data_IF_576480494122
#
_entry.id   IF_576480494122
#
_cell.length_a   1.000
_cell.length_b   1.000
_cell.length_c   1.000
_cell.angle_alpha   90.00
_cell.angle_beta   90.00
_cell.angle_gamma   90.00
#
_symmetry.space_group_name_H-M   'P 1'
#
loop_
_entity.id
_entity.type
_entity.pdbx_description
1 polymer ?
#
# COMPACT_ATOMS: atom_id res chain seq x y z
N UNK A 1 11.73 -19.40 -10.79
CA UNK A 1 10.65 -18.40 -11.84
C UNK A 1 11.55 -17.05 -12.39
N UNK A 2 11.87 -16.51 -13.42
CA UNK A 2 12.21 -15.61 -14.35
C UNK A 2 11.02 -14.27 -13.71
N UNK A 3 11.77 -13.02 -13.41
CA UNK A 3 10.71 -12.01 -13.39
C UNK A 3 10.23 -11.22 -14.60
N UNK A 4 11.38 -11.68 -15.98
CA UNK A 4 10.96 -11.30 -17.12
C UNK A 4 9.66 -11.81 -18.03
N UNK A 5 8.91 -12.77 -16.78
CA UNK A 5 7.84 -13.17 -17.06
C UNK A 5 6.31 -12.78 -16.70
N UNK A 6 6.95 -11.50 -16.27
CA UNK A 6 5.55 -10.30 -15.67
C UNK A 6 6.38 -9.23 -16.25
N UNK A 7 6.84 -9.08 -17.25
CA UNK A 7 6.89 -7.78 -18.20
C UNK A 7 6.04 -7.75 -18.65
N UNK A 8 5.57 -6.07 -19.07
CA UNK A 8 5.16 -5.86 -20.17
C UNK A 8 5.49 -4.37 -20.46
N UNK A 9 5.02 -4.18 -21.69
CA UNK A 9 4.93 -2.42 -22.69
C UNK A 9 4.18 -2.19 -21.89
N UNK A 10 4.57 -0.45 -20.60
CA UNK A 10 3.46 0.20 -20.43
C UNK A 10 3.97 2.06 -20.52
N UNK A 11 3.08 2.62 -21.55
CA UNK A 11 3.34 3.91 -21.85
C UNK A 11 3.18 4.66 -20.28
N UNK A 12 4.23 5.73 -20.34
CA UNK A 12 4.59 6.88 -19.25
C UNK A 12 3.21 7.21 -19.16
N UNK A 13 2.41 7.55 -20.15
CA UNK A 13 1.19 9.34 -20.13
C UNK A 13 0.09 8.07 -19.69
N UNK A 14 0.24 6.81 -19.43
CA UNK A 14 -0.80 5.94 -18.86
C UNK A 14 -0.62 5.93 -17.33
N UNK A 15 0.69 6.45 -16.37
CA UNK A 15 1.00 6.26 -15.34
C UNK A 15 0.72 7.67 -14.51
N UNK A 16 -0.74 7.23 -13.76
CA UNK A 16 -1.58 8.48 -12.89
C UNK A 16 -0.97 9.57 -12.43
N UNK A 17 -0.85 10.50 -12.27
CA UNK A 17 0.47 11.81 -12.23
C UNK A 17 -0.71 12.30 -10.61
N UNK A 18 -1.87 12.56 -11.03
CA UNK A 18 -3.10 13.24 -10.65
C UNK A 18 -4.10 12.05 -10.04
N UNK A 19 -4.72 12.33 -8.46
CA UNK A 19 -6.25 11.75 -8.66
C UNK A 19 -7.22 12.44 -8.91
N UNK A 20 -8.04 11.26 -9.83
CA UNK A 20 -9.71 11.83 -10.28
C UNK A 20 -10.02 13.22 -9.56
N UNK A 21 -10.79 14.01 -9.61
CA UNK A 21 -11.67 14.69 -8.50
C UNK A 21 -12.73 13.72 -7.98
N UNK A 22 -12.86 13.57 -7.98
CA UNK A 22 -14.18 12.35 -7.44
C UNK A 22 -13.42 10.67 -7.61
N UNK A 23 -13.05 10.23 -6.23
CA UNK A 23 -12.24 8.97 -6.39
C UNK A 23 -13.41 8.15 -7.12
N UNK A 24 -14.26 7.62 -7.03
CA UNK A 24 -15.48 6.44 -7.18
C UNK A 24 -15.42 6.59 -9.23
N UNK A 25 -15.25 6.95 -9.40
CA UNK A 25 -15.71 7.44 -10.67
C UNK A 25 -14.54 7.02 -11.74
N UNK A 26 -13.21 6.36 -11.16
CA UNK A 26 -11.89 6.07 -11.24
C UNK A 26 -13.04 4.56 -12.62
N UNK A 27 -12.11 4.17 -13.59
CA UNK A 27 -12.93 2.87 -14.18
C UNK A 27 -12.29 1.73 -13.68
N UNK A 28 -13.21 0.47 -13.80
CA UNK A 28 -12.97 -0.79 -13.22
C UNK A 28 -13.07 -1.85 -14.34
N UNK A 29 -12.06 -2.62 -13.96
CA UNK A 29 -11.53 -3.33 -14.77
C UNK A 29 -12.14 -5.03 -14.00
N UNK A 30 -13.27 -5.59 -14.10
CA UNK A 30 -14.09 -6.76 -13.31
C UNK A 30 -13.09 -8.29 -14.35
N UNK A 31 -12.62 -8.82 -13.91
CA UNK A 31 -11.65 -10.57 -14.12
C UNK A 31 -11.95 -11.57 -13.40
N UNK A 32 -13.02 -12.07 -14.39
CA UNK A 32 -13.12 -13.72 -13.91
C UNK A 32 -12.08 -14.23 -14.08
N UNK A 33 -11.36 -14.98 -12.59
CA UNK A 33 -9.87 -15.60 -12.57
C UNK A 33 -10.15 -17.24 -13.45
N UNK A 34 -11.21 -17.40 -13.04
CA UNK A 34 -11.71 -19.17 -13.99
C UNK A 34 -11.39 -18.82 -15.32
N UNK A 35 -11.85 -18.04 -15.81
CA UNK A 35 -12.34 -17.99 -17.35
C UNK A 35 -11.33 -17.00 -18.22
N UNK A 36 -11.03 -15.82 -17.28
CA UNK A 36 -10.21 -14.72 -18.21
C UNK A 36 -11.03 -13.76 -18.62
N UNK A 37 -12.40 -14.02 -18.28
CA UNK A 37 -13.41 -13.31 -19.05
C UNK A 37 -13.19 -11.81 -18.70
N UNK A 38 -13.37 -10.35 -19.41
CA UNK A 38 -13.46 -9.15 -18.89
C UNK A 38 -14.50 -8.65 -18.88
N UNK A 39 -15.13 -7.65 -17.97
CA UNK A 39 -15.50 -6.46 -17.63
C UNK A 39 -15.12 -5.05 -17.95
N UNK A 40 -15.50 -4.39 -18.23
CA UNK A 40 -15.47 -2.87 -18.28
C UNK A 40 -16.72 -1.93 -17.41
N UNK A 41 -16.15 -1.70 -16.39
CA UNK A 41 -17.31 -0.52 -15.62
C UNK A 41 -16.48 0.44 -14.88
N UNK A 42 -17.59 1.24 -14.09
CA UNK A 42 -17.01 1.77 -13.19
C UNK A 42 -16.79 1.67 -11.42
N UNK A 43 -15.88 2.62 -10.82
CA UNK A 43 -15.62 2.05 -9.34
C UNK A 43 -17.35 1.70 -8.63
N UNK A 44 -18.03 2.57 -8.67
CA UNK A 44 -19.44 3.23 -8.35
C UNK A 44 -20.07 1.49 -8.64
N UNK A 45 -19.80 0.81 -9.65
CA UNK A 45 -20.55 -0.69 -9.97
C UNK A 45 -19.93 -1.42 -9.21
N UNK A 46 -18.89 -1.69 -8.53
CA UNK A 46 -18.14 -2.63 -7.35
C UNK A 46 -19.84 -2.98 -6.86
N UNK A 47 -20.54 -2.49 -6.03
CA UNK A 47 -21.42 -2.79 -5.83
C UNK A 47 -22.53 -3.83 -5.89
N UNK A 48 -22.51 -4.30 -7.37
CA UNK A 48 -23.50 -4.81 -8.08
C UNK A 48 -23.03 -6.08 -8.14
N UNK A 49 -21.84 -6.17 -7.67
CA UNK A 49 -20.81 -7.52 -7.70
C UNK A 49 -20.40 -8.23 -6.09
N UNK A 50 -21.03 -7.56 -5.52
CA UNK A 50 -20.83 -7.77 -4.12
C UNK A 50 -22.25 -8.67 -3.64
N UNK A 51 -22.73 -9.87 -2.69
CA UNK A 51 -23.44 -10.27 -1.94
C UNK A 51 -23.74 -9.69 -0.84
N UNK A 52 -24.91 -9.57 -0.11
CA UNK A 52 -25.64 -9.59 1.25
C UNK A 52 -24.39 -11.01 2.35
N UNK A 53 -23.70 -10.49 3.11
CA UNK A 53 -23.36 -11.39 3.47
C UNK A 53 -21.73 -11.53 3.74
N UNK A 54 -21.14 -11.02 2.11
CA UNK A 54 -19.57 -10.92 2.12
C UNK A 54 -19.37 -10.10 2.68
N UNK A 55 -17.70 -9.86 3.13
CA UNK A 55 -16.85 -9.10 3.47
C UNK A 55 -16.02 -8.69 2.71
N UNK A 56 -15.99 -6.90 3.12
CA UNK A 56 -14.86 -6.26 2.57
C UNK A 56 -14.06 -6.24 3.59
N UNK A 57 -12.67 -6.47 3.05
CA UNK A 57 -11.46 -6.14 3.87
C UNK A 57 -10.49 -4.97 3.72
N UNK A 58 -10.61 -3.65 4.64
CA UNK A 58 -9.87 -2.66 4.30
C UNK A 58 -8.71 -2.45 5.33
N UNK A 59 -6.97 -1.69 4.89
CA UNK A 59 -6.38 -1.57 5.45
C UNK A 59 -6.75 0.07 5.84
N UNK A 60 -7.02 0.28 7.21
CA UNK A 60 -6.94 1.60 7.53
C UNK A 60 -6.04 2.76 8.66
N UNK A 61 -4.74 2.00 7.43
CA UNK A 61 -3.29 2.39 8.23
C UNK A 61 -3.58 4.35 7.43
N UNK A 62 -2.48 5.24 8.12
CA UNK A 62 -2.86 6.59 7.93
C UNK A 62 -1.53 6.63 7.47
N UNK A 63 -1.24 7.50 6.64
CA UNK A 63 0.14 8.15 6.08
C UNK A 63 0.71 9.08 6.88
N UNK A 64 1.60 9.01 7.55
CA UNK A 64 2.49 10.33 7.93
C UNK A 64 2.85 11.02 7.01
N UNK A 65 3.28 12.77 6.82
CA UNK A 65 3.96 13.27 6.37
C UNK A 65 5.28 13.45 6.70
N UNK A 66 6.02 12.07 5.55
CA UNK A 66 6.81 11.61 6.46
C UNK A 66 8.03 11.91 5.67
N UNK A 67 8.09 12.70 5.24
CA UNK A 67 8.82 13.66 3.90
C UNK A 67 9.66 15.23 4.59
N UNK A 68 10.66 14.98 4.79
CA UNK A 68 10.98 16.25 5.87
C UNK A 68 12.03 16.97 5.04
N UNK A 69 12.43 18.33 4.90
CA UNK A 69 13.55 19.16 4.21
C UNK A 69 14.07 19.55 5.49
N UNK A 70 15.33 19.58 5.77
CA UNK A 70 16.39 20.32 6.69
C UNK A 70 17.60 20.90 6.25
N UNK A 71 18.74 21.60 6.98
CA UNK A 71 19.77 22.00 6.24
C UNK A 71 20.36 21.12 8.29
N UNK A 72 21.54 20.36 7.27
CA UNK A 72 22.98 20.23 8.22
C UNK A 72 23.27 21.45 9.20
N UNK A 73 23.60 21.34 10.25
CA UNK A 73 23.83 21.85 11.36
C UNK A 73 24.84 22.81 10.93
N UNK A 74 25.80 21.96 10.67
CA UNK A 74 27.16 22.45 10.79
C UNK A 74 27.54 23.37 9.44
N UNK A 75 27.08 22.58 8.41
CA UNK A 75 27.53 22.83 6.62
C UNK A 75 26.74 23.73 6.22
N UNK A 76 25.49 23.72 6.87
CA UNK A 76 24.18 24.53 5.87
C UNK A 76 23.33 23.77 5.04
N UNK A 77 24.08 22.16 4.83
CA UNK A 77 24.08 22.04 3.48
C UNK A 77 22.46 21.29 3.46
N UNK A 78 21.98 21.56 2.90
CA UNK A 78 20.51 20.88 2.37
C UNK A 78 20.24 19.36 2.32
N UNK A 79 19.52 18.76 3.29
CA UNK A 79 18.79 17.37 3.29
C UNK A 79 17.71 16.79 3.35
N UNK A 80 17.31 15.95 2.36
CA UNK A 80 15.73 15.33 2.54
C UNK A 80 15.96 14.08 3.46
N UNK A 81 15.04 14.08 4.33
CA UNK A 81 14.71 13.01 5.58
C UNK A 81 13.77 12.09 5.15
N UNK A 82 13.05 10.97 4.90
CA UNK A 82 12.32 10.34 4.88
C UNK A 82 12.20 9.35 5.99
N UNK A 83 11.33 9.67 7.10
CA UNK A 83 11.22 8.51 8.00
C UNK A 83 10.37 7.20 7.18
N UNK A 84 10.78 6.04 7.92
CA UNK A 84 10.57 4.80 7.50
C UNK A 84 9.62 4.15 8.31
N UNK A 85 10.44 3.98 9.21
CA UNK A 85 10.39 3.06 10.82
C UNK A 85 10.30 3.65 12.06
N UNK A 86 9.66 3.62 12.93
CA UNK A 86 10.07 3.62 13.50
C UNK A 86 10.71 2.65 14.82
N UNK A 87 11.86 2.21 15.26
CA UNK A 87 12.57 1.39 15.43
C UNK A 87 12.50 1.33 17.34
N UNK A 88 12.41 2.38 17.86
CA UNK A 88 12.35 2.54 19.15
C UNK A 88 11.53 3.72 19.27
N UNK A 89 11.43 4.50 20.49
CA UNK A 89 10.19 5.56 21.25
C UNK A 89 11.75 7.16 20.18
N UNK A 90 11.12 7.77 19.62
CA UNK A 90 11.54 9.06 19.20
C UNK A 90 12.66 8.54 18.37
N UNK A 91 12.80 7.00 17.60
CA UNK A 91 14.48 6.63 17.15
C UNK A 91 14.01 6.14 15.29
N UNK A 92 13.71 6.69 14.88
CA UNK A 92 13.25 6.40 13.33
C UNK A 92 14.92 5.61 12.41
N UNK A 93 14.51 4.75 11.57
CA UNK A 93 15.18 4.42 10.37
C UNK A 93 14.48 5.65 9.32
N UNK A 94 15.61 6.36 7.96
CA UNK A 94 15.09 7.15 7.67
C UNK A 94 15.82 6.73 5.75
N UNK A 95 15.12 6.85 5.14
CA UNK A 95 16.25 7.30 3.79
C UNK A 95 16.70 8.89 3.93
N UNK A 96 17.89 9.01 3.53
CA UNK A 96 18.09 10.19 3.11
C UNK A 96 18.78 10.96 2.02
N UNK A 97 18.66 11.61 1.49
CA UNK A 97 19.50 12.44 0.11
C UNK A 97 20.10 13.78 0.81
N UNK A 98 21.30 14.03 0.58
CA UNK A 98 22.49 13.15 -0.28
C UNK A 98 23.08 12.29 1.12
N UNK A 99 22.52 10.88 1.31
CA UNK A 99 23.13 10.14 2.35
C UNK A 99 24.55 10.34 2.71
N UNK A 100 25.23 10.34 1.59
CA UNK A 100 27.00 10.91 1.90
C UNK A 100 27.20 11.84 2.71
N UNK A 101 26.70 13.22 2.89
CA UNK A 101 26.89 13.89 3.44
C UNK A 101 26.08 13.91 5.23
N UNK A 102 25.50 12.22 5.41
CA UNK A 102 25.32 12.57 6.87
C UNK A 102 26.30 11.39 7.49
N UNK A 103 26.95 11.56 8.72
CA UNK A 103 27.35 10.74 9.78
C UNK A 103 26.74 10.49 11.22
N UNK A 104 27.07 9.66 11.94
CA UNK A 104 27.01 9.67 13.40
C UNK A 104 27.38 10.84 14.03
N UNK A 105 26.22 11.08 14.89
CA UNK A 105 26.29 12.70 15.55
C UNK A 105 25.95 13.64 14.99
N UNK A 106 26.07 13.52 14.05
CA UNK A 106 25.13 14.47 12.71
C UNK A 106 23.97 15.28 13.22
N UNK A 107 23.80 16.52 13.32
CA UNK A 107 22.20 17.17 13.17
C UNK A 107 21.56 17.58 12.40
N UNK A 108 20.74 17.57 11.94
CA UNK A 108 19.59 18.28 10.80
C UNK A 108 18.99 18.88 11.42
N UNK A 109 18.46 19.92 11.27
CA UNK A 109 17.20 21.37 11.44
C UNK A 109 16.61 21.70 10.46
N UNK A 110 15.51 20.92 11.05
CA UNK A 110 14.20 21.11 9.88
C UNK A 110 13.34 22.73 10.49
N UNK A 111 13.42 22.90 12.31
CA UNK A 111 12.38 24.28 12.69
C UNK A 111 12.71 24.60 13.72
N UNK A 112 12.49 25.06 14.41
CA UNK A 112 13.07 25.72 15.49
C UNK A 112 12.29 24.02 16.70
N UNK A 113 11.31 23.34 16.17
CA UNK A 113 10.36 22.86 16.91
C UNK A 113 11.20 21.24 16.63
N UNK A 114 11.43 21.11 15.89
CA UNK A 114 12.12 19.68 15.41
C UNK A 114 13.68 19.47 14.52
N UNK A 115 14.66 18.76 15.34
CA UNK A 115 15.85 18.46 14.42
C UNK A 115 15.97 17.08 14.59
N UNK A 116 17.03 16.79 14.23
CA UNK A 116 17.02 15.03 14.20
C UNK A 116 18.57 14.80 14.22
N UNK A 117 18.93 13.85 15.27
CA UNK A 117 20.25 13.33 14.89
C UNK A 117 20.64 12.12 14.94
N UNK A 118 21.92 11.97 13.92
CA UNK A 118 21.98 10.93 13.65
C UNK A 118 22.63 9.66 14.26
N UNK A 119 22.20 8.68 14.40
CA UNK A 119 22.30 8.03 15.79
C UNK A 119 23.30 6.51 14.86
N UNK A 120 23.10 6.45 13.74
CA UNK A 120 23.77 4.73 13.09
C UNK A 120 23.82 5.36 11.56
N UNK A 121 24.51 4.50 10.74
CA UNK A 121 24.90 4.84 9.73
C UNK A 121 24.69 3.06 9.07
N UNK A 122 23.43 2.97 8.05
CA UNK A 122 23.19 1.79 7.57
C UNK A 122 23.64 1.74 5.64
N UNK A 123 23.32 0.65 4.90
CA UNK A 123 23.70 0.44 3.51
C UNK A 123 22.47 1.11 3.11
N UNK A 124 22.49 1.55 1.77
CA UNK A 124 21.42 1.36 1.12
C UNK A 124 21.17 3.24 0.91
N UNK A 125 21.67 4.17 1.36
CA UNK A 125 21.05 5.59 2.13
C UNK A 125 20.37 6.05 3.07
N UNK A 126 20.31 4.67 4.11
CA UNK A 126 19.47 4.47 5.31
C UNK A 126 20.11 4.98 6.60
N UNK A 127 19.95 5.68 7.30
CA UNK A 127 20.42 6.08 8.29
C UNK A 127 19.30 6.36 9.72
N UNK A 128 19.59 6.00 10.66
CA UNK A 128 18.60 6.04 12.31
C UNK A 128 19.12 6.81 12.54
N UNK A 129 18.06 8.15 12.70
CA UNK A 129 17.86 9.41 13.64
C UNK A 129 17.15 9.16 14.78
N UNK A 130 17.53 10.23 15.82
CA UNK A 130 16.94 10.17 17.21
C UNK A 130 16.00 11.40 16.72
N UNK A 131 14.92 11.81 16.99
CA UNK A 131 13.81 12.79 16.87
C UNK A 131 13.89 13.62 17.79
N UNK A 132 14.35 15.29 17.82
CA UNK A 132 14.31 16.05 19.18
C UNK A 132 13.56 17.06 18.44
N UNK A 133 12.41 17.22 19.61
CA UNK A 133 11.40 17.97 19.33
C UNK A 133 10.80 18.67 20.62
N UNK A 134 9.74 19.97 20.38
CA UNK A 134 9.09 20.62 21.31
C UNK A 134 8.10 20.56 21.06
N UNK A 135 6.66 19.53 21.63
CA UNK A 135 5.25 19.86 21.51
C UNK A 135 5.10 17.86 21.01
N UNK A 136 3.69 18.18 20.37
CA UNK A 136 3.27 16.84 19.36
C UNK A 136 3.78 16.46 18.75
N UNK A 137 4.98 15.23 18.08
CA UNK A 137 5.52 14.94 16.92
C UNK A 137 4.39 15.28 15.98
N UNK A 138 3.25 14.61 15.48
CA UNK A 138 2.49 13.93 14.62
C UNK A 138 2.18 15.52 14.15
N UNK A 139 1.58 16.45 15.54
CA UNK A 139 1.56 18.05 14.41
C UNK A 139 2.69 18.61 13.98
N UNK A 140 3.95 18.53 14.16
CA UNK A 140 4.77 18.99 13.65
C UNK A 140 5.12 18.53 12.61
N UNK A 141 5.03 16.80 12.43
CA UNK A 141 5.25 16.72 11.14
C UNK A 141 3.92 16.92 10.35
N UNK A 142 2.73 17.23 10.56
CA UNK A 142 1.97 17.73 9.74
C UNK A 142 2.09 19.31 9.25
N UNK A 143 2.60 20.38 10.42
CA UNK A 143 3.06 21.43 9.67
C UNK A 143 4.25 21.70 8.40
N UNK A 144 5.44 20.56 8.96
CA UNK A 144 6.72 20.43 8.09
C UNK A 144 6.73 19.52 7.07
N UNK A 145 5.96 18.39 7.26
CA UNK A 145 6.14 17.57 6.48
C UNK A 145 4.95 17.31 4.70
N UNK A 146 5.82 16.78 4.36
CA UNK A 146 5.51 16.31 2.66
C UNK A 146 4.85 15.03 2.47
N UNK A 147 3.53 14.74 1.70
CA UNK A 147 3.38 13.16 1.72
C UNK A 147 4.09 12.24 1.15
N UNK A 148 4.26 11.47 1.29
CA UNK A 148 5.56 10.32 0.92
C UNK A 148 5.29 9.99 -0.50
N UNK A 149 4.90 10.48 -1.53
CA UNK A 149 4.66 10.15 -3.29
C UNK A 149 5.50 9.04 -3.33
N UNK A 150 4.78 8.09 -4.03
CA UNK A 150 6.20 7.06 -4.71
C UNK A 150 7.10 7.75 -5.52
N UNK A 151 7.85 7.16 -5.87
CA UNK A 151 8.97 7.88 -7.20
C UNK A 151 8.08 8.04 -8.44
N UNK A 152 7.36 7.38 -8.63
CA UNK A 152 6.89 7.42 -9.86
C UNK A 152 5.80 8.89 -10.36
N UNK A 153 5.32 9.43 -9.21
CA UNK A 153 4.66 10.73 -9.78
C UNK A 153 5.29 11.92 -8.95
N UNK A 154 5.62 12.73 -10.08
CA UNK A 154 6.42 13.99 -9.94
C UNK A 154 5.43 15.04 -9.99
N UNK A 155 4.21 15.32 -10.15
CA UNK A 155 3.48 16.20 -9.70
C UNK A 155 2.76 16.54 -8.10
N UNK A 156 3.13 17.28 -7.66
CA UNK A 156 3.13 18.04 -6.41
C UNK A 156 0.97 18.17 -6.27
N UNK A 157 1.02 17.31 -5.10
CA UNK A 157 -0.78 16.91 -4.21
C UNK A 157 -1.06 18.02 -4.26
N UNK A 158 -2.09 19.33 -4.31
CA UNK A 158 -2.96 20.20 -4.08
C UNK A 158 -3.21 19.79 -2.86
N UNK A 159 -4.18 18.85 -2.27
CA UNK A 159 -4.95 18.74 -1.32
C UNK A 159 -3.97 17.16 -0.67
N UNK A 160 -3.60 17.45 0.48
CA UNK A 160 -2.49 15.98 1.13
C UNK A 160 -3.90 14.66 1.24
N UNK A 161 -4.84 15.29 1.68
CA UNK A 161 -6.20 14.39 1.48
C UNK A 161 -6.44 13.24 0.64
N UNK A 162 -5.72 13.72 -0.29
CA UNK A 162 -6.58 12.80 -1.91
C UNK A 162 -5.40 11.71 -1.54
N UNK A 163 -4.43 11.81 -0.71
CA UNK A 163 -3.63 10.83 -0.03
C UNK A 163 -3.52 9.19 0.79
N UNK A 164 -4.87 9.81 1.31
CA UNK A 164 -5.23 8.64 2.64
C UNK A 164 -6.64 8.62 2.29
N UNK A 165 -6.93 7.26 2.72
CA UNK A 165 -8.10 6.60 2.36
C UNK A 165 -9.15 7.43 3.43
N UNK A 166 -10.93 7.50 3.02
CA UNK A 166 -11.33 8.37 4.14
C UNK A 166 -11.98 7.91 5.37
N UNK A 167 -11.11 6.61 5.24
CA UNK A 167 -11.51 6.09 6.60
C UNK A 167 -9.74 5.35 7.28
N UNK A 168 -8.99 6.32 6.67
CA UNK A 168 -7.51 6.33 7.53
C UNK A 168 -7.67 6.53 8.76
N UNK A 169 -7.14 5.46 9.97
CA UNK A 169 -7.11 5.79 11.38
C UNK A 169 -5.54 5.82 12.15
N UNK A 170 -5.42 4.67 11.92
CA UNK A 170 -4.37 3.80 12.41
C UNK A 170 -2.73 4.46 11.96
N UNK A 171 -2.40 5.77 12.15
CA UNK A 171 -0.60 6.41 12.29
C UNK A 171 0.17 5.32 12.35
N UNK A 172 1.28 5.46 11.05
CA UNK A 172 2.06 4.73 11.35
C UNK A 172 2.78 4.46 9.89
N UNK A 173 2.13 4.77 8.48
CA UNK A 173 2.29 3.92 7.35
C UNK A 173 3.54 5.26 6.30
N UNK A 174 4.09 5.05 5.60
CA UNK A 174 4.94 5.57 4.79
C UNK A 174 4.38 6.17 3.62
N UNK A 175 3.29 4.98 3.12
CA UNK A 175 2.77 4.71 1.92
C UNK A 175 1.58 4.43 2.19
N UNK A 176 -0.07 4.99 0.88
CA UNK A 176 -1.37 5.21 1.58
C UNK A 176 -1.62 3.57 0.83
N UNK A 177 -2.79 2.79 1.55
CA UNK A 177 -3.42 1.28 0.65
C UNK A 177 -4.16 2.04 -0.59
N UNK A 178 -3.34 2.26 -1.91
CA UNK A 178 -3.88 2.89 -2.69
C UNK A 178 -5.31 2.19 -3.29
N UNK A 179 -5.53 0.79 -3.35
CA UNK A 179 -6.49 0.64 -3.68
C UNK A 179 -7.86 0.90 -2.68
N UNK A 180 -7.81 1.22 -1.30
CA UNK A 180 -8.52 2.33 -0.82
C UNK A 180 -9.11 3.43 -1.22
N UNK A 181 -8.18 4.24 -1.95
CA UNK A 181 -8.55 5.50 -2.63
C UNK A 181 -9.64 5.33 -3.26
N UNK A 182 -10.14 4.18 -3.91
CA UNK A 182 -11.52 4.88 -4.82
C UNK A 182 -13.18 4.48 -3.95
N UNK A 183 -12.64 4.39 -2.78
CA UNK A 183 -13.38 4.28 -1.68
C UNK A 183 -14.10 5.60 -1.08
N UNK A 184 -15.57 5.95 -1.36
CA UNK A 184 -16.07 7.00 -0.85
C UNK A 184 -16.96 6.76 0.63
N UNK A 185 -17.08 7.74 1.76
CA UNK A 185 -17.92 7.08 2.84
C UNK A 185 -19.38 6.91 2.24
N UNK A 186 -19.78 7.72 0.90
CA UNK A 186 -21.46 7.41 0.48
C UNK A 186 -21.34 6.12 -0.32
N UNK A 187 -20.28 4.83 -0.65
CA UNK A 187 -20.05 3.97 -1.39
C UNK A 187 -19.73 3.06 -0.40
N UNK A 188 -19.47 3.35 0.73
CA UNK A 188 -19.07 2.16 1.74
C UNK A 188 -20.36 2.27 2.37
N UNK A 189 -21.19 3.37 2.65
CA UNK A 189 -22.34 2.99 3.33
C UNK A 189 -23.76 2.49 2.84
N UNK A 190 -23.65 2.37 1.05
CA UNK A 190 -24.44 2.02 0.25
C UNK A 190 -23.88 0.79 0.60
N UNK A 191 -22.75 -0.36 0.75
CA UNK A 191 -22.09 -1.35 0.46
C UNK A 191 -22.84 -1.70 1.88
N UNK A 192 -22.34 -1.27 2.96
CA UNK A 192 -23.44 -1.82 4.27
C UNK A 192 -24.87 -1.80 4.12
N UNK A 193 -25.41 -0.81 3.53
CA UNK A 193 -27.26 -1.02 3.26
C UNK A 193 -27.51 -2.44 2.68
N UNK A 194 -26.36 -2.77 1.26
CA UNK A 194 -26.55 -4.01 1.25
C UNK A 194 -26.05 -5.28 2.31
N UNK A 195 -26.19 -5.03 3.05
CA UNK A 195 -25.74 -6.43 3.69
C UNK A 195 -24.33 -6.64 3.80
N UNK A 196 -23.29 -6.20 3.17
CA UNK A 196 -22.39 -6.55 3.34
C UNK A 196 -21.09 -5.65 4.13
N UNK A 197 -20.45 -6.62 4.83
CA UNK A 197 -19.72 -6.29 6.06
C UNK A 197 -18.45 -5.67 5.32
N UNK A 198 -18.32 -4.82 6.01
CA UNK A 198 -17.11 -3.75 6.00
C UNK A 198 -16.10 -3.70 7.40
N UNK A 199 -15.34 -4.53 7.24
CA UNK A 199 -14.28 -4.67 8.65
C UNK A 199 -12.63 -3.94 8.17
N UNK A 200 -11.53 -3.85 9.22
CA UNK A 200 -10.67 -2.85 9.20
C UNK A 200 -9.25 -3.71 9.47
N UNK A 201 -8.25 -4.12 8.88
CA UNK A 201 -7.17 -4.30 9.07
C UNK A 201 -6.13 -3.01 9.43
N UNK A 202 -5.19 -3.35 10.22
CA UNK A 202 -4.08 -2.25 9.85
C UNK A 202 -2.42 -2.98 9.48
N UNK A 203 -2.04 -2.35 7.92
CA UNK A 203 -0.55 -2.67 7.90
C UNK A 203 -0.20 -1.06 7.51
N UNK A 204 1.40 -1.15 7.85
CA UNK A 204 1.71 0.01 8.05
C UNK A 204 2.53 -0.36 6.83
N UNK A 205 2.69 0.25 5.29
CA UNK A 205 2.99 0.12 4.08
C UNK A 205 4.63 1.12 4.18
N UNK A 206 5.52 0.10 4.43
CA UNK A 206 7.02 0.41 3.96
C UNK A 206 7.07 1.31 1.99
N UNK A 207 8.24 1.98 2.07
CA UNK A 207 8.74 2.66 1.21
C UNK A 207 9.48 1.12 0.11
N UNK A 208 9.68 0.28 0.57
CA UNK A 208 9.84 -0.99 -0.22
C UNK A 208 9.21 -1.65 -1.25
N UNK A 209 7.86 -1.29 -0.86
CA UNK A 209 6.70 -1.65 -1.90
C UNK A 209 6.89 -0.94 -2.86
N UNK A 210 7.48 -0.09 -2.81
CA UNK A 210 7.63 1.02 -4.60
C UNK A 210 9.24 0.42 -5.36
N UNK A 211 10.24 -0.46 -4.34
CA UNK A 211 11.67 -0.48 -5.00
C UNK A 211 11.00 -1.65 -6.02
N UNK A 212 11.81 -1.44 -7.40
CA UNK A 212 11.67 -2.86 -8.14
C UNK A 212 12.58 -3.57 -7.90
N UNK A 213 12.08 -4.56 -8.31
CA UNK A 213 12.85 -6.06 -7.99
C UNK A 213 13.85 -6.48 -8.68
N UNK A 214 15.26 -6.50 -8.25
CA UNK A 214 16.27 -6.28 -8.86
C UNK A 214 17.43 -7.80 -8.64
N UNK A 215 16.15 -8.83 -8.83
CA UNK A 215 16.96 -9.69 -9.15
C UNK A 215 15.81 -10.54 -10.14
N UNK A 216 16.83 -11.59 -10.82
CA UNK A 216 16.80 -12.34 -12.03
C UNK A 216 15.50 -13.31 -11.49
N UNK A 217 16.28 -14.17 -10.14
CA UNK A 217 15.74 -15.38 -10.06
C UNK A 217 14.63 -14.74 -8.84
N UNK A 218 13.19 -14.47 -8.77
CA UNK A 218 12.65 -14.59 -7.91
C UNK A 218 12.43 -14.55 -6.74
N UNK A 219 12.85 -16.15 -6.23
CA UNK A 219 13.37 -16.19 -5.39
C UNK A 219 15.00 -16.14 -4.78
N UNK A 220 15.49 -15.37 -5.03
CA UNK A 220 16.36 -14.68 -4.56
C UNK A 220 16.16 -12.97 -3.82
N UNK A 221 14.59 -12.65 -4.30
CA UNK A 221 14.30 -11.54 -3.60
C UNK A 221 13.46 -11.37 -1.92
N UNK A 222 14.06 -10.84 -1.83
CA UNK A 222 13.79 -10.31 0.03
C UNK A 222 12.63 -9.56 -0.10
N UNK A 223 11.02 -9.66 0.62
CA UNK A 223 10.68 -8.78 1.04
C UNK A 223 10.93 -8.26 2.15
N UNK A 224 10.27 -6.59 2.12
CA UNK A 224 10.95 -6.02 3.28
C UNK A 224 9.44 -6.28 4.14
N UNK A 225 9.80 -6.07 5.67
CA UNK A 225 8.91 -6.84 7.00
C UNK A 225 8.21 -5.60 7.24
N UNK A 226 6.77 -6.08 7.30
CA UNK A 226 5.68 -4.55 7.73
C UNK A 226 4.90 -4.92 8.37
N UNK A 227 4.63 -3.79 9.53
CA UNK A 227 3.67 -4.25 10.89
C UNK A 227 2.27 -4.60 10.20
N UNK A 228 1.89 -5.03 10.85
CA UNK A 228 0.10 -5.41 11.01
C UNK A 228 -0.70 -5.75 12.33
N UNK A 229 -1.68 -5.34 12.27
CA UNK A 229 -2.71 -5.64 13.15
C UNK A 229 -3.73 -5.82 12.77
N UNK A 230 -4.80 -6.99 13.54
CA UNK A 230 -6.44 -7.82 13.50
C UNK A 230 -6.68 -7.65 15.14
N UNK A 231 -7.62 -6.66 14.54
CA UNK A 231 -8.69 -6.55 16.05
C UNK A 231 -9.38 -7.82 16.20
N UNK A 232 -10.26 -8.38 17.55
CA UNK A 232 -10.62 -9.00 17.79
C UNK A 232 -12.25 -9.06 16.83
N UNK A 233 -12.88 -7.90 16.89
CA UNK A 233 -14.08 -7.69 16.06
C UNK A 233 -13.78 -8.49 14.68
N UNK A 234 -12.90 -7.62 13.55
CA UNK A 234 -12.46 -8.12 12.82
C UNK A 234 -12.04 -9.50 12.21
N UNK A 235 -11.76 -10.63 13.13
CA UNK A 235 -11.51 -11.58 13.24
C UNK A 235 -13.11 -12.34 13.39
N UNK A 236 -14.02 -12.22 14.28
CA UNK A 236 -15.08 -12.65 14.56
C UNK A 236 -15.74 -12.52 13.30
N UNK A 237 -15.82 -11.72 12.76
CA UNK A 237 -16.53 -11.24 11.27
C UNK A 237 -16.38 -11.86 10.02
N UNK A 238 -14.71 -12.18 10.43
CA UNK A 238 -13.87 -13.18 8.79
C UNK A 238 -14.15 -14.76 9.20
N UNK A 239 -13.96 -15.35 10.65
CA UNK A 239 -15.31 -16.55 10.64
C UNK A 239 -16.19 -16.75 10.33
N UNK A 240 -16.84 -15.76 11.06
CA UNK A 240 -18.52 -15.58 11.06
C UNK A 240 -19.16 -15.85 8.95
N UNK A 241 -17.95 -14.87 8.25
CA UNK A 241 -18.32 -14.88 6.86
C UNK A 241 -17.77 -16.16 6.45
N UNK A 242 -16.91 -16.79 6.92
CA UNK A 242 -16.76 -18.70 6.85
C UNK A 242 -17.58 -19.23 7.02
N UNK A 243 -17.85 -19.34 7.97
CA UNK A 243 -18.75 -20.04 8.20
C UNK A 243 -20.55 -20.08 7.91
N UNK A 244 -20.89 -19.37 7.14
CA UNK A 244 -21.70 -18.99 6.16
C UNK A 244 -21.86 -19.32 4.39
N UNK A 245 -20.32 -19.38 4.45
CA UNK A 245 -19.65 -20.01 2.45
C UNK A 245 -19.99 -18.50 2.12
N UNK A 246 -19.99 -17.27 2.20
CA UNK A 246 -19.68 -15.81 2.03
C UNK A 246 -18.50 -15.75 1.65
N UNK A 247 -18.25 -14.85 0.67
CA UNK A 247 -16.52 -14.10 -0.03
C UNK A 247 -16.21 -13.17 0.88
N UNK A 248 -14.55 -13.37 1.42
CA UNK A 248 -13.70 -12.66 1.76
C UNK A 248 -13.10 -11.87 0.92
N UNK A 249 -13.86 -10.30 0.14
CA UNK A 249 -13.10 -9.69 -0.59
C UNK A 249 -11.95 -8.99 -0.13
N UNK A 250 -10.30 -9.15 -0.24
CA UNK A 250 -9.50 -7.70 0.34
C UNK A 250 -9.62 -6.95 -0.61
N UNK A 251 -9.39 -5.61 -0.28
CA UNK A 251 -9.04 -4.23 -1.02
C UNK A 251 -7.87 -3.98 -0.65
N UNK A 252 -6.82 -4.23 -1.81
CA UNK A 252 -5.09 -3.82 -1.97
C UNK A 252 -4.82 -5.38 -1.70
N UNK A 253 -3.39 -5.25 -2.30
CA UNK A 253 -2.14 -6.16 -1.47
C UNK A 253 -1.70 -6.32 -0.17
N UNK A 254 -1.98 -5.49 0.21
CA UNK A 254 -1.55 -4.74 1.83
C UNK A 254 -2.29 -5.59 2.80
N UNK A 255 -3.91 -5.95 2.57
CA UNK A 255 -5.26 -6.66 3.17
C UNK A 255 -5.17 -7.84 2.52
N UNK A 256 -4.64 -8.21 1.58
CA UNK A 256 -4.13 -9.54 1.18
C UNK A 256 -3.04 -10.66 1.90
N UNK A 257 -2.20 -9.39 1.93
CA UNK A 257 -0.62 -10.35 2.51
C UNK A 257 -1.00 -10.29 4.18
N UNK A 258 -1.37 -9.50 4.68
CA UNK A 258 -1.93 -9.31 6.15
C UNK A 258 -2.81 -10.71 6.30
N UNK A 259 -3.99 -10.71 5.78
CA UNK A 259 -4.92 -11.87 5.80
C UNK A 259 -4.34 -13.26 5.37
N UNK A 260 -3.21 -13.32 4.18
CA UNK A 260 -2.30 -14.50 3.88
C UNK A 260 -1.42 -14.87 4.88
N UNK A 261 -1.12 -13.96 5.70
CA UNK A 261 0.09 -14.48 6.92
C UNK A 261 -0.54 -14.42 7.98
N UNK A 262 -1.79 -14.14 8.51
CA UNK A 262 -2.68 -14.81 9.52
C UNK A 262 -2.82 -15.53 9.48
N UNK A 263 -3.45 -16.81 8.55
CA UNK A 263 -3.80 -17.75 8.02
C UNK A 263 -2.58 -18.68 8.08
N UNK A 264 -1.30 -18.24 7.33
CA UNK A 264 -0.23 -19.31 7.42
C UNK A 264 0.30 -19.51 8.93
N UNK A 265 0.05 -18.28 9.73
CA UNK A 265 0.77 -18.67 10.96
C UNK A 265 -0.23 -18.97 11.98
N UNK A 266 -1.66 -19.02 11.76
CA UNK A 266 -2.43 -19.55 13.07
C UNK A 266 -3.51 -20.41 12.33
N UNK A 267 -3.58 -20.52 11.18
CA UNK A 267 -4.82 -21.40 10.40
C UNK A 267 -6.18 -21.03 10.79
N UNK A 268 -6.41 -19.67 11.07
CA UNK A 268 -7.18 -19.23 11.69
C UNK A 268 -7.28 -18.01 11.58
N UNK A 269 -8.16 -17.10 11.90
CA UNK A 269 -8.28 -15.24 11.53
C UNK A 269 -8.57 -15.83 13.34
N UNK A 270 -7.78 -14.64 13.93
CA UNK A 270 -7.69 -13.98 15.31
C UNK A 270 -7.05 -12.58 15.42
N UNK A 271 -7.36 -12.15 16.61
CA UNK A 271 -7.06 -11.12 17.40
C UNK A 271 -5.14 -10.91 17.52
N UNK A 272 -4.18 -10.43 16.36
CA UNK A 272 -2.84 -10.41 16.26
C UNK A 272 -2.07 -9.15 15.95
N UNK A 273 -1.38 -9.35 16.55
CA UNK A 273 -0.37 -8.29 15.67
C UNK A 273 1.37 -8.83 15.18
N UNK A 274 2.08 -8.34 14.41
CA UNK A 274 3.05 -8.87 13.83
C UNK A 274 3.36 -7.98 12.58
N UNK A 275 4.84 -8.84 12.65
CA UNK A 275 5.53 -8.50 10.99
C UNK A 275 4.97 -9.57 9.76
N UNK A 276 5.12 -8.95 8.70
CA UNK A 276 4.84 -10.10 7.62
C UNK A 276 5.99 -9.22 6.47
N UNK A 277 6.63 -10.66 5.95
CA UNK A 277 7.56 -10.35 4.88
C UNK A 277 7.06 -11.51 3.75
N UNK A 278 5.57 -11.61 3.47
CA UNK A 278 4.94 -12.74 3.24
C UNK A 278 4.92 -12.40 0.98
N UNK A 279 5.80 -13.36 0.63
CA UNK A 279 6.00 -12.95 -0.70
C UNK A 279 5.09 -14.04 -1.56
N UNK A 280 4.17 -13.53 -2.35
CA UNK A 280 3.01 -13.92 -2.79
C UNK A 280 3.38 -14.06 -4.24
N UNK A 281 3.61 -15.33 -5.39
CA UNK A 281 4.17 -15.35 -6.42
C UNK A 281 3.36 -16.87 -6.84
N UNK A 282 3.13 -17.17 -8.64
CA UNK A 282 2.29 -18.17 -9.22
C UNK A 282 2.55 -19.11 -8.54
N UNK A 283 1.74 -20.19 -7.84
CA UNK A 283 1.90 -21.49 -7.01
C UNK A 283 1.71 -21.47 -5.86
N UNK A 284 1.36 -20.03 -5.27
CA UNK A 284 0.73 -19.75 -3.74
C UNK A 284 -0.62 -20.29 -3.62
N UNK A 285 -1.00 -21.04 -2.81
CA UNK A 285 -2.58 -21.52 -2.63
C UNK A 285 -3.10 -20.33 -1.69
N UNK A 286 -3.79 -19.42 -1.88
CA UNK A 286 -4.54 -18.42 -1.37
C UNK A 286 -5.87 -19.28 -0.23
N UNK A 287 -5.57 -18.80 0.77
CA UNK A 287 -6.33 -19.58 2.28
C UNK A 287 -7.13 -18.51 2.91
N UNK A 288 -6.94 -17.30 2.42
CA UNK A 288 -7.34 -16.51 3.26
C UNK A 288 -8.31 -15.67 3.10
N UNK A 289 -8.75 -14.98 1.33
CA UNK A 289 -9.14 -14.53 0.52
C UNK A 289 -10.03 -15.26 -0.45
N UNK A 290 -11.08 -14.80 -1.52
CA UNK A 290 -11.57 -15.19 -2.48
C UNK A 290 -11.46 -14.48 -3.58
N UNK A 291 -11.69 -13.08 -3.04
CA UNK A 291 -11.55 -11.81 -4.25
C UNK A 291 -10.89 -10.81 -3.86
N UNK A 292 -10.41 -10.52 -4.95
CA UNK A 292 -9.32 -9.12 -4.74
C UNK A 292 -9.66 -7.84 -5.25
N UNK A 293 -9.92 -6.80 -4.65
CA UNK A 293 -10.08 -5.19 -5.27
C UNK A 293 -8.72 -4.51 -5.26
N UNK A 294 -7.53 -4.09 -6.38
CA UNK A 294 -6.46 -3.96 -6.49
C UNK A 294 -6.24 -2.82 -7.60
N UNK A 295 -4.98 -1.50 -8.21
CA UNK A 295 -4.65 -1.03 -8.54
C UNK A 295 -4.06 -2.32 -10.14
N UNK A 296 -3.80 -1.33 -10.81
CA UNK A 296 -2.77 -1.95 -11.91
C UNK A 296 -1.45 -1.65 -11.40
N UNK A 297 -0.44 -2.78 -11.65
CA UNK A 297 0.82 -2.61 -11.12
C UNK A 297 1.79 -2.26 -11.84
N UNK A 298 3.14 -2.17 -11.91
CA UNK A 298 4.46 -1.84 -12.54
C UNK A 298 4.70 -3.02 -12.96
N UNK A 299 5.09 -3.43 -14.36
CA UNK A 299 6.49 -4.34 -14.74
C UNK A 299 7.19 -4.90 -14.03
N UNK A 300 7.40 -6.07 -13.80
CA UNK A 300 8.38 -6.80 -13.14
C UNK A 300 8.32 -6.64 -11.38
N UNK A 301 6.79 -6.04 -11.02
CA UNK A 301 6.61 -5.67 -9.36
C UNK A 301 6.56 -7.09 -8.70
N UNK A 302 6.31 -6.99 -7.71
CA UNK A 302 6.03 -8.10 -6.50
C UNK A 302 4.51 -7.98 -6.48
N UNK A 303 4.03 -7.24 -6.84
CA UNK A 303 2.51 -6.82 -6.94
C UNK A 303 2.06 -7.75 -8.23
N UNK A 304 2.53 -7.00 -9.70
CA UNK A 304 1.67 -8.45 -10.86
C UNK A 304 1.89 -9.78 -10.22
N UNK A 305 3.29 -10.35 -9.88
CA UNK A 305 3.28 -11.56 -9.28
C UNK A 305 1.90 -11.81 -8.42
N UNK A 306 1.92 -11.36 -7.04
CA UNK A 306 0.18 -11.34 -6.34
C UNK A 306 -0.44 -11.65 -7.17
N UNK A 307 -0.73 -10.69 -7.95
CA UNK A 307 -2.36 -11.07 -8.62
C UNK A 307 -2.42 -12.25 -9.88
N UNK A 308 -1.11 -12.54 -10.30
CA UNK A 308 -1.18 -13.57 -11.16
C UNK A 308 -0.89 -14.86 -10.50
N UNK A 309 -0.78 -14.58 -9.21
CA UNK A 309 -0.91 -16.05 -8.14
C UNK A 309 -2.27 -16.39 -8.14
N UNK A 310 -3.52 -15.24 -8.22
CA UNK A 310 -4.69 -15.41 -7.67
C UNK A 310 -5.47 -15.75 -9.09
N UNK A 311 -5.21 -15.36 -9.98
CA UNK A 311 -5.98 -15.43 -11.05
C UNK A 311 -5.59 -16.18 -12.66
N UNK A 312 -4.01 -16.56 -12.34
CA UNK A 312 -2.81 -16.93 -13.63
C UNK A 312 -2.49 -15.46 -14.47
N UNK A 313 -0.92 -16.21 -14.48
CA UNK A 313 -0.40 -15.47 -14.72
C UNK A 313 -0.86 -15.11 -16.89
N UNK A 314 -1.39 -15.66 -17.34
CA UNK A 314 -1.80 -15.71 -18.54
C UNK A 314 -3.16 -14.77 -18.51
N UNK A 315 -4.18 -14.71 -17.52
CA UNK A 315 -5.31 -14.20 -17.64
C UNK A 315 -4.88 -12.35 -16.77
N UNK A 316 -3.90 -12.06 -16.27
CA UNK A 316 -3.13 -10.94 -15.57
C UNK A 316 -2.61 -10.57 -16.79
N UNK A 317 -1.77 -10.77 -17.71
CA UNK A 317 -1.57 -10.79 -18.66
C UNK A 317 -2.25 -9.67 -20.48
N UNK A 318 -3.31 -10.52 -20.18
CA UNK A 318 -4.24 -10.30 -20.84
C UNK A 318 -5.06 -9.22 -20.84
N UNK A 319 -5.28 -9.26 -19.45
CA UNK A 319 -6.33 -7.84 -18.67
C UNK A 319 -5.33 -6.74 -18.44
N UNK A 320 -4.58 -6.74 -18.20
CA UNK A 320 -3.15 -5.42 -18.42
C UNK A 320 -3.05 -5.03 -20.19
N UNK A 321 -2.92 -6.25 -20.82
CA UNK A 321 -2.94 -5.28 -22.55
C UNK A 321 -4.30 -4.84 -22.88
N UNK A 322 -5.45 -5.60 -22.21
CA UNK A 322 -6.49 -4.74 -22.62
C UNK A 322 -7.18 -3.30 -21.79
N UNK A 323 -6.10 -3.52 -20.39
CA UNK A 323 -6.10 -2.31 -19.68
C UNK A 323 -5.77 -0.61 -20.71
N UNK A 324 -4.39 -1.14 -21.34
CA UNK A 324 -3.20 -0.55 -21.77
C UNK A 324 -3.94 0.15 -23.33
N UNK A 325 -4.62 -1.02 -23.64
CA UNK A 325 -4.93 -0.89 -25.08
C UNK A 325 -6.62 0.10 -25.06
N UNK A 326 -7.46 0.11 -23.71
CA UNK A 326 -8.41 1.03 -23.26
C UNK A 326 -7.77 2.39 -22.80
N UNK A 327 -6.66 2.30 -22.20
CA UNK A 327 -6.09 3.71 -21.42
C UNK A 327 -6.88 3.73 -20.22
N UNK A 328 -6.61 2.73 -19.70
CA UNK A 328 -6.53 2.40 -18.01
C UNK A 328 -5.56 3.51 -17.63
N UNK A 329 -5.63 4.16 -16.15
CA UNK A 329 -4.47 4.62 -15.59
C UNK A 329 -3.78 3.48 -14.92
N UNK A 330 -2.92 3.97 -14.53
CA UNK A 330 -2.47 2.92 -14.06
C UNK A 330 -1.26 3.51 -12.73
N UNK A 331 -1.41 2.67 -12.04
CA UNK A 331 -0.23 3.03 -10.18
C UNK A 331 -1.32 3.62 -9.14
N UNK A 332 -0.88 4.83 -8.13
CA UNK A 332 -1.61 4.35 -7.17
C UNK A 332 -2.86 5.53 -7.60
N UNK A 333 -3.02 6.36 -7.76
CA UNK A 333 -3.73 7.18 -8.55
C UNK A 333 -4.77 6.74 -9.87
N UNK A 334 -4.22 5.63 -10.41
CA UNK A 334 -4.62 5.09 -11.66
C UNK A 334 -6.16 4.27 -11.05
N UNK A 335 -6.32 3.40 -12.35
CA UNK A 335 -7.79 3.05 -12.25
C UNK A 335 -7.41 1.68 -11.23
N UNK A 336 -8.54 0.74 -11.46
CA UNK A 336 -9.03 -0.59 -10.47
C UNK A 336 -9.24 -1.98 -11.07
N UNK A 337 -8.78 -2.76 -10.87
CA UNK A 337 -9.30 -3.96 -10.90
C UNK A 337 -9.71 -4.95 -10.15
N UNK A 338 -11.14 -5.47 -10.62
CA UNK A 338 -11.96 -6.41 -9.26
C UNK A 338 -11.39 -7.56 -9.95
N UNK A 339 -10.70 -8.67 -8.95
CA UNK A 339 -10.50 -10.03 -9.61
C UNK A 339 -11.25 -10.99 -8.72
N UNK A 340 -11.93 -11.90 -9.14
CA UNK A 340 -13.38 -12.08 -9.19
C UNK A 340 -13.64 -13.90 -9.35
#
# INVERSE_FOLDING_TARGET
MNIEQFDFELPEELIAQTPLEKRDTSKLLILYKKTGEIEHKHFTDIIDYLESGDTLVLNDTKVIPARLYGVKEETKALIEILLLKEVKKDTWECLVKPAKRIHVGEIVKFSDKLSAQCTEVKDEGIRVFKLIYKGILYEILDELGEMPLPPYIHEKLKDKDRYQTVYAKNIGSAAAPTAGLHFTLDLLNKIKEKNVNVVYITLHVGLGTFRPVNVENINDHKMHSEFYMMSKETAEVLKQTRKNNKKIISVGTTSTRTLETIMNLYGEFKECSGWTDIFIYPGYKFKAIDNLITNFHLPKSTLVMLVSALAGRENIMNAYKEAIKREYRFFSFGDSMFIK
#
